data_IF_117035132684
#
_entry.id   IF_117035132684
#
_cell.length_a   1.000
_cell.length_b   1.000
_cell.length_c   1.000
_cell.angle_alpha   90.00
_cell.angle_beta   90.00
_cell.angle_gamma   90.00
#
_symmetry.space_group_name_H-M   'P 1'
#
loop_
_entity.id
_entity.type
_entity.pdbx_description
1 polymer ?
#
# COMPACT_ATOMS: atom_id res chain seq x y z
N UNK A 1 6.08 4.49 -4.41
CA UNK A 1 5.02 3.55 -4.94
C UNK A 1 4.88 1.83 -4.52
N UNK A 2 4.49 1.50 -3.15
CA UNK A 2 4.24 0.48 -2.80
C UNK A 2 2.96 -0.63 -2.77
N UNK A 3 3.57 -1.20 -4.01
CA UNK A 3 2.65 -2.62 -4.64
C UNK A 3 2.87 -3.92 -4.76
N UNK A 4 2.09 -4.82 -5.33
CA UNK A 4 2.69 -6.28 -5.45
C UNK A 4 4.08 -6.48 -6.63
N UNK A 5 4.81 -7.08 -6.58
CA UNK A 5 5.54 -6.75 -8.12
C UNK A 5 4.91 -7.09 -9.82
N UNK A 6 5.81 -6.05 -10.22
CA UNK A 6 5.16 -5.72 -11.56
C UNK A 6 4.91 -7.04 -12.39
N UNK A 7 5.64 -8.48 -12.17
CA UNK A 7 5.83 -9.06 -12.82
C UNK A 7 4.86 -10.21 -12.85
N UNK A 8 3.54 -10.06 -11.78
CA UNK A 8 2.43 -11.22 -11.50
C UNK A 8 1.50 -10.19 -12.75
N UNK A 9 0.22 -11.22 -13.24
CA UNK A 9 -0.01 -10.88 -14.43
C UNK A 9 -1.65 -10.33 -13.57
N UNK A 10 -1.92 -9.39 -14.20
CA UNK A 10 -3.51 -8.64 -13.31
C UNK A 10 -3.98 -6.89 -13.50
N UNK A 11 -4.86 -6.87 -13.31
CA UNK A 11 -4.96 -5.25 -13.48
C UNK A 11 -4.24 -4.11 -12.85
N UNK A 12 -4.00 -4.72 -11.17
CA UNK A 12 -2.97 -3.82 -10.47
C UNK A 12 -1.63 -3.23 -11.13
N UNK A 13 -1.11 -4.59 -12.04
CA UNK A 13 0.13 -4.44 -13.10
C UNK A 13 0.51 -3.71 -13.89
N UNK A 14 -0.96 -3.75 -14.58
CA UNK A 14 -0.94 -2.90 -15.76
C UNK A 14 -1.23 -1.36 -15.39
N UNK A 15 -2.25 -1.41 -14.04
CA UNK A 15 -2.08 0.23 -13.92
C UNK A 15 -0.56 0.65 -13.32
N UNK A 16 0.20 0.01 -13.04
CA UNK A 16 1.30 0.84 -12.42
C UNK A 16 2.16 0.79 -13.28
N UNK A 17 1.90 0.03 -14.51
CA UNK A 17 3.41 0.22 -15.67
C UNK A 17 2.80 1.58 -16.38
N UNK A 18 1.41 2.02 -16.59
CA UNK A 18 0.79 2.78 -17.00
C UNK A 18 1.10 4.40 -16.15
N UNK A 19 0.98 4.02 -15.05
CA UNK A 19 1.70 5.44 -14.33
C UNK A 19 3.24 5.45 -14.26
N UNK A 20 3.96 4.06 -14.27
CA UNK A 20 5.11 4.37 -14.36
C UNK A 20 5.56 5.31 -15.76
N UNK A 21 4.97 5.12 -17.04
CA UNK A 21 4.97 5.02 -18.16
C UNK A 21 4.89 7.16 -18.39
N UNK A 22 3.65 7.05 -17.96
CA UNK A 22 2.60 8.87 -18.07
C UNK A 22 2.80 9.16 -17.43
N UNK A 23 3.78 9.26 -16.03
CA UNK A 23 4.54 10.41 -15.13
C UNK A 23 4.92 11.26 -15.76
N UNK A 24 4.77 12.64 -15.22
CA UNK A 24 4.94 13.67 -15.72
C UNK A 24 6.71 13.73 -15.08
N UNK A 25 7.99 13.90 -15.73
CA UNK A 25 9.18 14.13 -15.55
C UNK A 25 9.70 14.79 -14.10
N UNK A 26 8.77 15.89 -13.75
CA UNK A 26 8.68 16.44 -12.59
C UNK A 26 8.49 15.61 -11.33
N UNK A 27 8.06 13.83 -11.59
CA UNK A 27 7.81 13.20 -10.20
C UNK A 27 8.56 11.71 -10.87
N UNK A 28 9.35 11.58 -9.93
CA UNK A 28 10.11 9.96 -9.77
C UNK A 28 9.71 9.11 -8.73
N UNK A 29 8.88 8.42 -9.61
CA UNK A 29 8.30 7.19 -8.72
C UNK A 29 8.88 5.70 -9.09
N UNK A 30 9.18 5.79 -7.69
CA UNK A 30 10.64 4.71 -6.55
C UNK A 30 9.12 3.18 -6.53
N UNK A 31 8.93 2.67 -7.25
CA UNK A 31 8.13 1.03 -6.67
C UNK A 31 8.97 0.62 -5.61
N UNK A 32 8.46 0.18 -4.95
CA UNK A 32 8.84 -1.27 -3.67
C UNK A 32 7.93 -2.35 -3.73
N UNK A 33 8.16 -3.62 -4.72
CA UNK A 33 7.70 -4.56 -4.43
C UNK A 33 7.12 -4.94 -3.40
N UNK A 34 6.11 -5.79 -2.96
CA UNK A 34 5.94 -5.99 -1.10
C UNK A 34 5.70 -7.64 -1.33
N UNK A 35 4.93 -8.05 -1.77
CA UNK A 35 4.96 -9.22 -2.44
C UNK A 35 5.47 -10.54 -3.71
N UNK A 36 5.62 -11.33 -3.37
CA UNK A 36 5.98 -12.13 -3.79
C UNK A 36 5.60 -13.47 -4.44
N UNK A 37 5.74 -14.54 -5.49
CA UNK A 37 5.17 -15.77 -5.20
C UNK A 37 6.61 -16.48 -4.21
N UNK A 38 5.75 -17.60 -3.79
CA UNK A 38 7.02 -18.56 -2.98
C UNK A 38 6.45 -19.12 -1.29
N UNK A 39 7.65 -19.51 -0.58
CA UNK A 39 6.82 -20.14 0.65
C UNK A 39 6.76 -18.76 1.57
N UNK A 40 5.94 -19.52 3.19
CA UNK A 40 5.74 -18.23 3.89
C UNK A 40 7.44 -17.57 4.78
N UNK A 41 8.10 -18.33 4.47
CA UNK A 41 9.08 -17.96 4.93
C UNK A 41 10.26 -16.80 3.55
N UNK A 42 9.80 -16.96 2.75
CA UNK A 42 10.01 -16.33 1.32
C UNK A 42 8.72 -15.06 1.65
N UNK A 43 7.99 -14.71 1.52
CA UNK A 43 6.89 -14.03 1.65
C UNK A 43 7.19 -13.25 2.75
N UNK A 44 7.57 -13.46 3.87
CA UNK A 44 8.03 -12.63 5.51
C UNK A 44 9.40 -12.07 5.14
N UNK A 45 10.11 -12.63 4.67
CA UNK A 45 11.51 -12.13 4.01
C UNK A 45 11.33 -10.77 3.06
N UNK A 46 10.82 -10.92 2.10
CA UNK A 46 10.37 -9.86 1.30
C UNK A 46 9.47 -8.73 1.56
N UNK A 47 8.75 -8.70 2.60
CA UNK A 47 7.88 -7.81 3.52
C UNK A 47 8.88 -7.18 3.76
N UNK A 48 9.64 -7.66 4.61
CA UNK A 48 11.05 -7.46 5.70
C UNK A 48 11.80 -6.44 5.02
N UNK A 49 11.94 -6.94 4.08
CA UNK A 49 13.09 -6.25 2.61
C UNK A 49 12.50 -5.10 2.40
N UNK A 50 10.71 -5.28 2.06
CA UNK A 50 9.87 -3.78 1.63
C UNK A 50 9.94 -3.06 2.93
N UNK A 51 9.73 -3.02 4.33
CA UNK A 51 9.79 -2.46 5.34
C UNK A 51 11.32 -1.86 5.88
N UNK A 52 12.36 -2.50 5.36
CA UNK A 52 13.31 -1.66 5.30
C UNK A 52 14.37 -1.03 4.61
N UNK A 53 13.56 -1.00 3.03
CA UNK A 53 13.65 -0.11 1.83
C UNK A 53 13.04 1.09 1.90
N UNK A 54 11.90 0.82 2.83
CA UNK A 54 10.97 2.44 2.91
C UNK A 54 11.32 3.12 3.97
N UNK A 55 11.89 2.00 5.23
CA UNK A 55 12.32 3.21 6.20
C UNK A 55 13.53 3.44 5.93
N UNK A 56 14.92 2.44 5.02
CA UNK A 56 15.82 3.87 4.46
C UNK A 56 15.30 5.17 3.91
N UNK A 57 14.46 4.71 3.23
CA UNK A 57 14.73 5.88 1.73
C UNK A 57 13.65 7.27 3.03
N UNK A 58 12.73 7.02 3.88
CA UNK A 58 12.06 7.94 4.36
C UNK A 58 13.09 8.66 6.10
N UNK A 59 14.08 8.05 6.09
CA UNK A 59 15.12 8.15 7.09
C UNK A 59 16.33 9.34 6.30
N UNK A 60 16.60 9.04 4.94
CA UNK A 60 17.03 9.67 3.97
C UNK A 60 16.40 10.90 3.57
N UNK A 61 14.75 11.35 3.88
CA UNK A 61 14.18 12.22 3.45
C UNK A 61 13.95 12.07 1.71
N UNK A 62 14.34 10.80 1.57
CA UNK A 62 14.28 10.62 -0.28
C UNK A 62 12.81 10.18 -0.82
N UNK A 63 11.94 10.97 0.36
CA UNK A 63 10.09 10.41 -0.19
C UNK A 63 9.49 11.56 0.56
N UNK A 64 8.67 12.19 -0.94
CA UNK A 64 8.00 13.07 -0.47
C UNK A 64 6.03 12.12 -0.16
N UNK A 65 5.79 11.57 -0.77
CA UNK A 65 4.64 11.14 -0.43
C UNK A 65 4.72 9.42 -0.58
N UNK A 66 3.89 8.46 -0.11
CA UNK A 66 3.76 7.20 0.01
C UNK A 66 2.77 6.84 -0.30
N UNK A 67 2.65 6.09 -1.61
CA UNK A 67 1.59 6.15 -2.36
C UNK A 67 1.39 4.16 -2.26
N UNK A 68 0.24 4.18 -1.46
CA UNK A 68 0.05 2.23 -1.20
C UNK A 68 -1.30 1.72 -1.89
N UNK A 69 -1.04 0.64 -2.73
CA UNK A 69 -1.96 0.07 -3.35
C UNK A 69 -2.08 -1.36 -2.12
N UNK A 70 -3.41 -1.43 -2.07
CA UNK A 70 -4.08 -2.57 -1.62
C UNK A 70 -4.82 -3.45 -2.12
N UNK A 71 -5.41 -4.65 -1.89
CA UNK A 71 -6.94 -5.55 -1.58
C UNK A 71 -7.29 -5.90 -0.54
N UNK A 72 -7.42 -7.16 -0.55
CA UNK A 72 -7.87 -7.89 -0.03
C UNK A 72 -7.36 -8.30 1.14
N UNK A 73 -7.70 -9.23 2.78
CA UNK A 73 -6.95 -9.78 3.47
C UNK A 73 -4.80 -9.26 3.64
N UNK A 74 -4.48 -10.30 3.75
CA UNK A 74 -2.77 -10.20 4.13
C UNK A 74 -2.25 -8.63 3.30
N UNK A 75 -2.59 -8.26 2.09
CA UNK A 75 -2.59 -7.20 1.45
C UNK A 75 -3.09 -5.95 2.10
N UNK A 76 -4.25 -5.94 3.04
CA UNK A 76 -4.48 -4.54 3.90
C UNK A 76 -3.12 -4.73 5.15
N UNK A 77 -3.50 -5.76 6.15
CA UNK A 77 -2.12 -6.17 7.17
C UNK A 77 -0.60 -5.20 6.66
N UNK A 78 -0.38 -5.91 5.41
CA UNK A 78 1.49 -5.54 5.01
C UNK A 78 1.25 -3.84 4.44
N UNK A 79 0.38 -3.54 3.79
CA UNK A 79 0.06 -1.83 3.73
C UNK A 79 -0.32 -1.56 5.08
N UNK A 80 -0.95 -1.73 5.56
CA UNK A 80 -1.28 -0.50 6.90
C UNK A 80 -0.19 -0.48 7.74
N UNK A 81 0.94 -1.52 7.92
CA UNK A 81 2.22 -1.65 8.64
C UNK A 81 3.08 -0.56 7.93
N UNK A 82 3.18 -0.52 6.50
CA UNK A 82 3.94 0.69 6.37
C UNK A 82 3.17 1.81 5.88
N UNK A 83 2.12 1.79 6.18
CA UNK A 83 1.22 3.18 6.18
C UNK A 83 1.86 4.27 7.43
N UNK A 84 1.56 2.78 8.49
CA UNK A 84 1.93 3.32 9.80
C UNK A 84 3.66 3.68 9.83
N UNK A 85 4.34 3.03 9.47
CA UNK A 85 5.71 3.51 9.42
C UNK A 85 5.95 5.03 8.81
N UNK A 86 5.27 5.11 7.42
CA UNK A 86 5.16 6.21 6.65
C UNK A 86 5.27 7.51 7.79
N UNK A 87 3.44 6.94 8.66
CA UNK A 87 3.53 8.23 9.12
C UNK A 87 4.47 8.60 10.19
N UNK A 88 5.01 7.54 10.75
CA UNK A 88 5.51 8.13 12.39
C UNK A 88 7.14 9.01 11.51
N UNK A 89 7.25 8.97 9.95
CA UNK A 89 8.39 9.94 9.83
C UNK A 89 7.69 10.98 9.32
N UNK A 90 6.63 11.36 9.93
CA UNK A 90 5.30 12.35 8.54
C UNK A 90 5.14 12.73 7.44
N UNK A 91 5.40 11.62 6.87
CA UNK A 91 5.24 11.68 5.43
C UNK A 91 3.54 11.24 4.94
N UNK A 92 3.01 11.95 4.09
CA UNK A 92 1.72 12.10 3.59
C UNK A 92 1.62 10.81 3.09
N UNK A 93 0.53 10.04 3.06
CA UNK A 93 0.37 8.88 3.16
C UNK A 93 -1.16 8.90 1.87
N UNK A 94 -1.26 7.98 0.79
CA UNK A 94 -2.28 8.11 -0.38
C UNK A 94 -2.39 6.27 -0.35
N UNK A 95 -3.45 5.56 0.30
CA UNK A 95 -4.26 4.48 0.51
C UNK A 95 -4.96 4.46 -1.11
N UNK A 96 -4.38 3.19 -1.45
CA UNK A 96 -5.10 2.86 -3.25
C UNK A 96 -5.98 1.52 -2.70
N UNK A 97 -7.38 1.56 -2.86
CA UNK A 97 -7.89 0.13 -2.61
C UNK A 97 -8.55 -0.49 -4.13
N UNK A 98 -7.89 -1.13 -4.74
CA UNK A 98 -8.21 -2.16 -5.49
C UNK A 98 -9.43 -3.22 -5.48
N UNK A 99 -9.73 -3.63 -4.57
CA UNK A 99 -10.69 -4.34 -3.66
C UNK A 99 -11.97 -3.42 -3.57
N UNK A 100 -13.12 -4.30 -4.41
CA UNK A 100 -14.53 -3.99 -3.84
C UNK A 100 -15.06 -4.64 -2.67
N UNK A 101 -14.33 -5.62 -2.28
CA UNK A 101 -14.63 -6.52 -0.93
C UNK A 101 -14.03 -6.50 0.14
N UNK A 102 -12.89 -4.89 0.43
CA UNK A 102 -12.81 -4.12 1.67
C UNK A 102 -13.62 -3.97 2.28
N UNK A 103 -14.66 -3.70 2.45
CA UNK A 103 -15.79 -3.06 3.46
C UNK A 103 -16.26 -4.70 4.15
N UNK A 104 -16.78 -5.71 3.16
CA UNK A 104 -17.15 -6.83 4.22
C UNK A 104 -15.89 -7.55 4.72
N UNK A 105 -14.48 -7.56 4.01
CA UNK A 105 -13.26 -7.70 4.88
C UNK A 105 -13.22 -6.96 6.19
N UNK A 106 -13.34 -6.19 6.32
CA UNK A 106 -13.46 -4.56 7.29
C UNK A 106 -14.61 -5.18 8.56
N UNK A 107 -15.43 -5.41 7.61
CA UNK A 107 -16.53 -6.00 8.72
C UNK A 107 -16.50 -7.00 9.41
N UNK A 108 -15.81 -7.80 9.15
CA UNK A 108 -15.39 -9.49 9.28
C UNK A 108 -14.42 -9.19 10.96
N UNK A 109 -14.19 -8.35 10.61
CA UNK A 109 -12.54 -8.20 11.74
C UNK A 109 -13.25 -7.87 12.97
N UNK A 110 -12.20 -8.07 14.09
CA UNK A 110 -12.48 -8.43 15.47
C UNK A 110 -12.18 -6.74 15.49
N UNK A 111 -12.85 -6.20 16.71
CA UNK A 111 -12.75 -4.72 17.54
C UNK A 111 -11.90 -3.90 17.66
N UNK A 112 -10.76 -4.62 17.77
CA UNK A 112 -9.62 -4.06 17.78
C UNK A 112 -8.76 -4.21 16.41
N UNK A 113 -9.07 -4.72 15.63
CA UNK A 113 -8.68 -5.32 14.13
C UNK A 113 -9.48 -3.71 13.62
N UNK A 114 -10.50 -4.07 13.37
CA UNK A 114 -11.03 -2.89 12.77
C UNK A 114 -10.79 -1.57 13.39
N UNK A 115 -10.84 -1.31 14.53
CA UNK A 115 -10.20 0.47 15.04
C UNK A 115 -8.63 0.73 14.56
N UNK A 116 -7.75 -0.55 14.31
CA UNK A 116 -6.70 -0.22 13.82
C UNK A 116 -6.11 -0.04 12.03
N UNK A 117 -7.48 -0.97 11.37
CA UNK A 117 -7.83 -0.16 10.18
C UNK A 117 -8.09 0.87 9.77
N UNK A 118 -8.98 1.36 10.82
CA UNK A 118 -10.02 2.70 10.91
C UNK A 118 -8.87 4.00 10.82
N UNK A 119 -8.32 3.78 12.32
CA UNK A 119 -7.04 4.84 12.07
C UNK A 119 -6.43 4.81 11.61
N UNK A 120 -5.63 3.87 10.90
CA UNK A 120 -4.72 4.05 9.64
C UNK A 120 -5.16 4.69 8.41
N UNK A 121 -6.79 4.21 8.07
CA UNK A 121 -6.91 4.88 6.88
C UNK A 121 -7.44 6.38 7.05
N UNK A 122 -7.94 6.60 8.81
CA UNK A 122 -8.02 8.35 9.11
C UNK A 122 -6.50 9.20 9.13
N UNK A 123 -5.52 8.59 9.00
CA UNK A 123 -4.27 9.22 9.23
C UNK A 123 -3.61 9.13 8.38
N UNK A 124 -4.54 8.54 6.71
CA UNK A 124 -3.78 8.70 5.70
C UNK A 124 -4.42 10.23 5.12
N UNK A 125 -3.42 10.57 4.24
CA UNK A 125 -4.39 11.83 3.89
C UNK A 125 -5.14 11.97 2.51
N UNK A 126 -5.17 10.72 1.79
CA UNK A 126 -6.38 10.60 1.36
C UNK A 126 -6.40 9.20 0.88
N UNK A 127 -7.55 8.31 0.61
CA UNK A 127 -7.81 7.28 -0.14
C UNK A 127 -8.31 7.27 -1.50
N UNK A 128 -7.96 6.58 -2.40
CA UNK A 128 -8.59 6.32 -3.73
C UNK A 128 -9.55 5.17 -3.43
N UNK A 129 -10.48 4.84 -4.22
CA UNK A 129 -11.45 3.81 -4.51
C UNK A 129 -11.72 3.97 -5.79
N UNK A 130 -11.94 2.77 -6.39
CA UNK A 130 -12.46 2.55 -7.82
C UNK A 130 -14.23 2.34 -8.33
N UNK A 131 -14.88 2.62 -7.41
CA UNK A 131 -16.31 2.66 -7.14
C UNK A 131 -16.88 3.58 -6.22
N UNK A 132 -17.97 4.50 -6.67
CA UNK A 132 -18.79 4.97 -6.08
C UNK A 132 -19.69 4.83 -5.19
N UNK A 133 -19.77 3.17 -4.49
CA UNK A 133 -19.89 2.84 -3.65
C UNK A 133 -19.30 2.57 -2.41
N UNK A 134 -17.99 3.49 -2.29
CA UNK A 134 -17.29 3.73 -1.02
C UNK A 134 -17.58 5.17 -0.71
N UNK A 135 -18.17 5.90 -1.80
CA UNK A 135 -18.53 7.14 -1.23
C UNK A 135 -19.91 7.31 -0.03
N UNK A 136 -20.28 6.95 0.37
CA UNK A 136 -21.20 6.52 1.20
C UNK A 136 -20.87 5.99 3.19
#
# INVERSE_FOLDING_TARGET
>A
MLAPASEVKGGMSSFLQLVMHTAPDEVEIQHIPTWSTGSGFRRFLFFAVACLRLLYLLAMRKTDIVHLHFAKKGSVWRKFILARIASLFHRPVLLHAHSGAFPDFYRAQKGWQRRWIARTVQNASRLIVLTEQWRQ
#
